data_IF_519450336475
#
_entry.id   IF_519450336475
#
_cell.length_a   1.000
_cell.length_b   1.000
_cell.length_c   1.000
_cell.angle_alpha   90.00
_cell.angle_beta   90.00
_cell.angle_gamma   90.00
#
_symmetry.space_group_name_H-M   'P 1'
#
loop_
_entity.id
_entity.type
_entity.pdbx_description
1 polymer ?
#
# COMPACT_ATOMS: atom_id res chain seq x y z
N UNK A 1 -84.21 21.69 46.42
CA UNK A 1 -83.82 20.91 47.40
C UNK A 1 -82.55 20.68 47.25
N UNK A 2 -81.50 21.48 48.04
CA UNK A 2 -80.44 21.37 48.14
C UNK A 2 -79.35 19.97 48.37
N UNK A 3 -78.55 19.75 47.83
CA UNK A 3 -77.73 19.04 47.62
C UNK A 3 -76.43 19.32 47.52
N UNK A 4 -74.91 20.01 48.47
CA UNK A 4 -73.81 19.79 48.22
C UNK A 4 -72.93 18.28 48.42
N UNK A 5 -71.91 18.29 48.32
CA UNK A 5 -70.84 17.63 48.04
C UNK A 5 -70.30 16.89 47.03
N UNK A 6 -69.19 17.06 46.76
CA UNK A 6 -67.59 17.71 47.64
C UNK A 6 -66.31 17.39 46.42
N UNK A 7 -66.11 19.09 46.35
CA UNK A 7 -64.69 18.93 45.04
C UNK A 7 -63.54 18.01 45.96
N UNK A 8 -63.16 17.14 45.39
CA UNK A 8 -61.56 16.23 46.05
C UNK A 8 -60.80 16.95 45.02
N UNK A 9 -59.90 17.85 45.53
CA UNK A 9 -58.85 18.31 45.04
C UNK A 9 -57.61 17.54 45.22
N UNK A 10 -57.13 16.56 44.30
CA UNK A 10 -56.13 15.47 44.50
C UNK A 10 -54.72 16.73 43.90
N UNK A 11 -53.71 17.05 44.90
CA UNK A 11 -52.71 17.38 45.24
C UNK A 11 -51.40 16.22 44.73
N UNK A 12 -51.24 16.80 43.00
CA UNK A 12 -50.39 15.50 42.76
C UNK A 12 -48.82 16.36 43.19
N UNK A 13 -48.58 15.76 43.89
CA UNK A 13 -47.02 16.12 44.30
C UNK A 13 -46.30 15.56 42.72
N UNK A 14 -45.88 16.74 41.91
CA UNK A 14 -45.07 16.72 40.87
C UNK A 14 -43.36 16.66 41.48
N UNK A 15 -42.59 15.52 41.85
CA UNK A 15 -40.86 15.53 41.60
C UNK A 15 -40.44 16.91 40.68
N UNK A 16 -39.84 17.72 41.68
CA UNK A 16 -39.00 18.62 41.30
C UNK A 16 -38.04 18.06 40.86
N UNK A 17 -37.89 17.68 39.34
CA UNK A 17 -36.58 17.42 38.76
C UNK A 17 -35.46 18.54 39.11
N UNK A 18 -33.81 17.98 39.81
CA UNK A 18 -32.74 18.79 39.95
C UNK A 18 -32.36 18.80 38.78
N UNK A 19 -32.16 20.20 37.88
CA UNK A 19 -31.26 19.91 37.01
C UNK A 19 -29.89 20.52 37.29
N UNK A 20 -29.11 19.48 38.09
CA UNK A 20 -27.74 19.39 37.62
C UNK A 20 -26.90 19.65 36.65
N UNK A 21 -26.54 21.27 36.87
CA UNK A 21 -25.58 21.73 35.29
C UNK A 21 -24.58 20.67 35.86
N UNK A 22 -24.12 19.88 34.68
CA UNK A 22 -22.91 19.66 34.32
C UNK A 22 -22.67 20.25 33.93
N UNK A 23 -21.09 20.77 34.57
CA UNK A 23 -20.04 21.72 34.00
C UNK A 23 -19.60 21.08 32.76
N UNK A 24 -19.57 21.45 31.46
CA UNK A 24 -18.43 21.01 30.47
C UNK A 24 -16.99 21.22 30.68
N UNK A 25 -16.83 20.22 31.63
CA UNK A 25 -15.19 19.85 30.76
C UNK A 25 -14.65 19.78 29.72
N UNK A 26 -14.31 21.03 28.80
CA UNK A 26 -13.64 21.20 27.95
C UNK A 26 -12.50 20.14 28.21
N UNK A 27 -12.24 18.73 27.17
CA UNK A 27 -11.46 17.89 26.76
C UNK A 27 -10.76 18.81 26.14
N UNK A 28 -9.39 19.48 26.46
CA UNK A 28 -8.41 20.17 25.75
C UNK A 28 -8.06 18.69 24.99
N UNK A 29 -8.01 18.25 24.13
CA UNK A 29 -7.13 17.54 23.86
C UNK A 29 -5.53 17.94 24.02
N UNK A 30 -4.56 17.55 25.10
CA UNK A 30 -3.68 17.72 25.25
C UNK A 30 -2.73 16.84 23.63
N UNK A 31 -2.10 17.89 22.63
CA UNK A 31 -1.24 17.17 21.63
C UNK A 31 0.02 17.05 22.50
N UNK A 32 -0.36 16.36 23.15
CA UNK A 32 1.27 15.25 23.67
C UNK A 32 1.92 15.37 22.59
N UNK A 33 2.92 16.00 22.14
CA UNK A 33 3.77 15.55 21.51
C UNK A 33 4.44 14.39 21.76
N UNK A 34 4.20 12.73 21.46
CA UNK A 34 4.66 11.57 21.54
C UNK A 34 6.05 12.01 20.97
N UNK A 35 7.22 12.17 21.82
CA UNK A 35 7.88 12.01 21.48
C UNK A 35 8.00 10.50 21.57
N UNK A 36 8.18 9.67 20.32
CA UNK A 36 8.30 7.76 20.04
C UNK A 36 10.10 7.99 20.61
N UNK A 37 10.29 7.91 21.99
CA UNK A 37 11.42 7.29 22.05
C UNK A 37 11.62 5.71 22.78
N UNK A 38 11.40 4.93 21.99
CA UNK A 38 11.86 3.38 22.00
C UNK A 38 10.54 2.00 22.68
N UNK A 39 10.07 2.50 21.47
CA UNK A 39 9.21 1.24 20.88
C UNK A 39 10.19 -0.10 20.54
N UNK A 40 10.80 -0.78 20.90
CA UNK A 40 11.57 -2.01 20.71
C UNK A 40 11.51 -2.37 19.36
N UNK A 41 12.26 -2.69 18.62
CA UNK A 41 12.15 -3.22 16.86
C UNK A 41 12.34 -4.66 17.46
N UNK A 42 11.77 -5.14 16.40
CA UNK A 42 11.60 -6.95 16.62
C UNK A 42 12.66 -7.34 15.93
N UNK A 43 13.68 -7.11 16.73
CA UNK A 43 14.92 -8.35 16.43
C UNK A 43 15.10 -9.35 16.89
N UNK A 44 14.83 -10.25 16.06
CA UNK A 44 14.80 -11.76 15.45
C UNK A 44 13.60 -11.89 14.55
N UNK A 45 12.84 -11.15 13.78
CA UNK A 45 11.97 -11.55 12.67
C UNK A 45 13.38 -11.25 11.81
N UNK A 46 12.56 -11.80 10.46
CA UNK A 46 12.95 -11.52 9.18
C UNK A 46 13.29 -10.43 9.02
N UNK A 47 14.15 -10.29 7.67
CA UNK A 47 14.55 -8.64 7.09
C UNK A 47 12.93 -8.34 6.85
N UNK A 48 13.02 -6.91 7.13
CA UNK A 48 11.61 -5.93 6.99
C UNK A 48 11.57 -4.78 5.52
N UNK A 49 10.41 -4.53 4.75
CA UNK A 49 10.21 -3.78 3.51
C UNK A 49 9.17 -2.80 4.16
N UNK A 50 9.09 -1.48 3.26
CA UNK A 50 10.21 -1.11 2.60
C UNK A 50 11.07 -0.54 2.84
N UNK A 51 11.96 -0.18 2.26
CA UNK A 51 13.52 0.32 1.90
C UNK A 51 14.32 1.14 1.49
N UNK A 52 15.33 1.95 1.76
CA UNK A 52 16.21 2.92 0.54
C UNK A 52 16.49 1.79 -0.33
N UNK A 53 16.23 1.41 -1.56
CA UNK A 53 17.88 0.12 -2.04
C UNK A 53 18.15 1.01 -2.71
N UNK A 54 19.10 2.02 -2.65
CA UNK A 54 20.33 2.71 -2.52
C UNK A 54 21.02 2.33 -1.77
N UNK A 55 20.85 1.84 -0.30
CA UNK A 55 21.43 1.98 0.74
C UNK A 55 21.32 0.56 0.90
N UNK A 56 22.85 -0.11 0.65
CA UNK A 56 23.25 -1.40 0.87
C UNK A 56 23.42 -1.99 2.06
N UNK A 57 23.41 -1.20 3.37
CA UNK A 57 23.55 -1.46 4.57
C UNK A 57 22.37 -2.58 5.19
N UNK A 58 22.79 -3.17 5.92
CA UNK A 58 21.41 -3.88 6.55
C UNK A 58 22.54 -4.88 7.47
N UNK A 59 21.48 -5.14 8.60
CA UNK A 59 22.18 -6.03 10.12
C UNK A 59 21.76 -7.37 10.05
N UNK A 60 20.42 -7.17 9.58
CA UNK A 60 19.40 -8.97 9.33
C UNK A 60 20.16 -9.95 8.41
N UNK A 61 20.40 -10.97 9.18
CA UNK A 61 21.38 -12.07 8.49
C UNK A 61 20.16 -13.01 8.44
N UNK A 62 18.91 -12.93 8.26
CA UNK A 62 18.29 -14.08 8.20
C UNK A 62 17.88 -14.69 6.93
N UNK A 63 18.43 -15.90 6.76
CA UNK A 63 18.24 -16.10 5.22
C UNK A 63 17.45 -16.81 5.48
N UNK A 64 16.40 -16.60 4.16
CA UNK A 64 15.48 -17.82 3.45
C UNK A 64 15.79 -17.84 1.84
N UNK A 65 15.33 -18.74 1.04
CA UNK A 65 15.84 -18.88 -0.22
C UNK A 65 14.81 -18.10 -0.94
N UNK A 66 15.66 -17.34 -1.79
CA UNK A 66 15.49 -16.40 -3.37
C UNK A 66 14.37 -17.01 -3.82
N UNK A 67 13.07 -16.41 -3.98
CA UNK A 67 12.46 -17.25 -4.94
C UNK A 67 12.82 -17.27 -6.44
N UNK A 68 12.68 -17.92 -7.19
CA UNK A 68 12.70 -17.82 -8.63
C UNK A 68 12.47 -16.95 -9.46
N UNK A 69 12.67 -16.32 -10.32
CA UNK A 69 12.18 -15.72 -11.39
C UNK A 69 10.86 -15.51 -11.73
N UNK A 70 10.66 -14.29 -11.81
CA UNK A 70 9.02 -14.03 -12.40
C UNK A 70 8.62 -15.37 -13.36
N UNK A 71 9.35 -15.11 -14.46
CA UNK A 71 8.74 -15.95 -15.07
C UNK A 71 8.27 -17.63 -15.23
N UNK A 72 9.15 -18.38 -13.72
CA UNK A 72 9.75 -19.07 -13.46
C UNK A 72 7.88 -19.65 -12.00
N UNK A 73 7.35 -18.91 -11.99
CA UNK A 73 6.33 -18.66 -10.79
C UNK A 73 4.97 -18.33 -11.45
N UNK A 74 4.13 -18.54 -10.85
CA UNK A 74 2.41 -17.79 -10.78
C UNK A 74 2.40 -16.50 -10.55
N UNK A 75 2.15 -15.61 -11.66
CA UNK A 75 1.21 -14.42 -10.97
C UNK A 75 0.39 -14.30 -10.05
N UNK A 76 0.01 -14.24 -8.74
CA UNK A 76 -0.90 -14.21 -8.01
C UNK A 76 -2.06 -12.94 -7.76
N UNK A 77 -0.97 -11.66 -7.46
CA UNK A 77 -1.35 -10.73 -7.67
C UNK A 77 -1.10 -9.31 -8.42
N UNK A 78 -1.92 -8.66 -9.07
CA UNK A 78 -1.56 -6.76 -9.46
C UNK A 78 -2.17 -6.16 -8.37
N UNK A 79 -1.02 -4.88 -7.66
CA UNK A 79 -1.98 -4.31 -6.80
C UNK A 79 -1.09 -2.41 -6.96
N UNK A 80 -1.54 -1.85 -6.87
CA UNK A 80 -0.67 -0.37 -6.63
C UNK A 80 -1.12 -0.01 -5.69
N UNK A 81 -0.06 0.92 -5.27
CA UNK A 81 0.04 2.01 -3.91
C UNK A 81 0.28 3.57 -4.32
N UNK A 82 -0.06 4.54 -3.82
CA UNK A 82 -0.02 6.34 -3.93
C UNK A 82 0.91 6.07 -3.13
N UNK A 83 1.79 7.03 -4.33
CA UNK A 83 3.28 7.07 -4.11
C UNK A 83 4.23 5.74 -3.40
N UNK A 84 5.58 5.97 -4.03
CA UNK A 84 6.43 4.43 -3.86
C UNK A 84 6.76 4.48 -2.13
N UNK A 85 6.60 2.98 -1.60
CA UNK A 85 6.13 2.10 -0.40
C UNK A 85 8.33 2.82 -0.87
N UNK A 86 8.93 2.23 -1.62
CA UNK A 86 10.36 1.82 -1.45
C UNK A 86 10.94 3.40 -2.03
N UNK A 87 12.10 4.01 -1.55
CA UNK A 87 12.68 5.04 -2.00
C UNK A 87 14.24 4.67 -2.87
N UNK A 88 13.84 5.24 -4.37
CA UNK A 88 14.89 4.96 -5.25
C UNK A 88 15.51 5.92 -5.77
N UNK A 89 16.14 6.08 -6.54
CA UNK A 89 17.19 7.16 -7.01
C UNK A 89 16.49 7.83 -7.66
N UNK A 90 15.33 7.57 -8.48
CA UNK A 90 14.37 8.76 -9.31
C UNK A 90 13.04 8.67 -8.47
N UNK A 91 13.14 8.19 -7.17
CA UNK A 91 11.66 8.22 -6.80
C UNK A 91 12.11 8.37 -5.07
N UNK A 92 12.74 10.01 -4.86
CA UNK A 92 13.34 10.41 -3.60
C UNK A 92 12.79 11.40 -2.71
N UNK A 93 11.74 11.84 -3.45
CA UNK A 93 10.88 12.84 -2.94
C UNK A 93 10.12 12.44 -2.16
N UNK A 94 10.16 12.71 -0.63
CA UNK A 94 9.30 12.36 0.47
C UNK A 94 7.91 13.25 0.24
N UNK A 95 6.90 12.78 0.39
CA UNK A 95 5.70 13.11 0.22
C UNK A 95 5.40 13.79 1.81
N UNK A 96 5.14 12.23 2.45
CA UNK A 96 4.64 12.85 3.89
C UNK A 96 4.80 11.62 4.62
N UNK A 97 4.16 11.25 6.14
CA UNK A 97 4.27 10.02 6.55
C UNK A 97 2.44 9.84 7.37
N UNK A 98 1.89 9.97 6.36
CA UNK A 98 0.54 9.45 6.32
C UNK A 98 0.61 7.79 5.59
N UNK A 99 -0.70 6.81 5.78
CA UNK A 99 -0.76 6.02 4.61
C UNK A 99 -0.99 6.49 3.42
N UNK A 100 -1.24 7.93 2.95
CA UNK A 100 -0.94 7.49 1.74
C UNK A 100 0.34 8.81 1.30
N UNK A 101 1.11 8.19 2.08
CA UNK A 101 2.58 9.51 2.17
C UNK A 101 3.43 8.99 1.19
N UNK A 102 5.16 8.24 1.61
CA UNK A 102 5.68 7.36 0.89
C UNK A 102 6.91 8.90 0.16
N UNK A 103 7.17 7.98 -0.93
CA UNK A 103 8.13 8.78 -2.10
C UNK A 103 7.51 9.07 -3.72
N UNK A 104 7.50 10.32 -3.95
CA UNK A 104 7.29 10.87 -5.40
C UNK A 104 8.76 10.43 -6.10
N UNK A 105 7.83 10.43 -7.54
CA UNK A 105 9.48 10.83 -8.70
C UNK A 105 10.22 12.18 -9.06
N UNK A 106 10.80 11.78 -8.99
CA UNK A 106 12.06 13.18 -8.66
C UNK A 106 11.78 14.33 -10.20
N UNK A 107 10.98 13.56 -11.15
CA UNK A 107 10.55 14.31 -12.28
C UNK A 107 9.03 15.03 -11.95
N UNK A 108 8.61 14.96 -11.15
CA UNK A 108 7.22 15.12 -11.07
C UNK A 108 6.55 16.61 -10.81
N UNK A 109 8.34 17.53 -10.49
CA UNK A 109 7.84 19.22 -11.00
C UNK A 109 8.17 19.45 -11.86
N UNK A 110 8.66 18.54 -12.96
CA UNK A 110 8.86 19.35 -14.26
C UNK A 110 7.88 18.71 -15.28
N UNK A 111 6.89 18.29 -15.06
CA UNK A 111 5.55 17.75 -16.43
C UNK A 111 5.07 19.56 -16.42
N UNK A 112 4.51 19.32 -17.63
CA UNK A 112 4.10 20.30 -18.71
C UNK A 112 2.71 20.14 -17.72
N UNK A 113 1.88 21.58 -18.64
CA UNK A 113 0.50 21.62 -17.53
C UNK A 113 -0.39 21.16 -18.83
N UNK A 114 -0.19 20.52 -19.42
CA UNK A 114 -0.80 19.34 -20.23
C UNK A 114 -0.89 17.60 -19.91
N UNK A 115 0.28 18.31 -19.61
CA UNK A 115 0.95 16.05 -18.68
C UNK A 115 0.02 16.49 -17.46
N UNK A 116 -0.15 17.60 -16.86
CA UNK A 116 -1.18 18.10 -15.59
C UNK A 116 -2.40 17.62 -15.67
N UNK A 117 -3.05 17.96 -16.66
CA UNK A 117 -4.31 18.06 -16.74
C UNK A 117 -4.79 16.95 -16.52
N UNK A 118 -6.09 17.03 -15.72
CA UNK A 118 -7.35 16.27 -15.28
C UNK A 118 -7.55 15.36 -15.98
N UNK A 119 -8.09 13.55 -15.63
CA UNK A 119 -8.47 13.08 -16.28
C UNK A 119 -9.57 12.43 -15.54
N UNK A 120 -10.67 12.38 -15.70
CA UNK A 120 -11.61 11.74 -15.08
C UNK A 120 -11.84 10.29 -15.55
N UNK A 121 -12.17 9.04 -14.70
CA UNK A 121 -12.04 7.45 -15.00
C UNK A 121 -12.79 6.47 -13.53
N UNK A 122 -12.32 5.52 -13.98
CA UNK A 122 -12.81 4.88 -12.91
C UNK A 122 -11.60 4.23 -12.33
N UNK A 123 -10.61 4.85 -12.13
CA UNK A 123 -9.61 4.42 -11.43
C UNK A 123 -9.31 5.48 -10.29
N UNK A 124 -9.59 5.54 -8.88
CA UNK A 124 -9.90 6.37 -7.51
C UNK A 124 -8.06 6.50 -7.39
N UNK A 125 -8.34 8.20 -7.05
CA UNK A 125 -7.70 8.06 -5.76
C UNK A 125 -6.22 8.60 -6.46
N UNK A 126 -6.04 8.35 -8.18
CA UNK A 126 -4.72 9.49 -8.20
C UNK A 126 -5.14 9.98 -9.56
N UNK A 127 -4.17 11.07 -9.47
CA UNK A 127 -4.73 11.84 -10.86
C UNK A 127 -2.90 12.30 -11.54
N UNK A 128 -3.02 12.36 -12.76
CA UNK A 128 -1.80 13.20 -13.55
C UNK A 128 -1.13 13.81 -12.23
N UNK A 129 0.25 13.68 -12.22
CA UNK A 129 1.18 14.78 -11.28
C UNK A 129 1.42 13.40 -9.99
N UNK A 130 0.76 12.94 -9.94
CA UNK A 130 1.07 12.00 -8.95
C UNK A 130 2.19 10.49 -9.06
N UNK A 131 2.50 10.04 -8.02
CA UNK A 131 3.65 8.36 -8.34
C UNK A 131 2.72 7.49 -7.83
N UNK A 132 3.21 6.33 -8.15
CA UNK A 132 2.40 5.41 -8.33
C UNK A 132 3.45 4.46 -8.14
N UNK A 133 3.69 3.31 -7.22
CA UNK A 133 4.12 2.00 -7.24
C UNK A 133 3.46 0.67 -7.50
N UNK A 134 3.77 -0.14 -8.43
CA UNK A 134 2.60 -1.35 -8.88
C UNK A 134 4.05 -2.56 -8.24
N UNK A 135 3.27 -3.67 -7.62
CA UNK A 135 3.47 -4.65 -7.89
C UNK A 135 3.32 -6.22 -8.04
N UNK A 136 3.77 -6.51 -9.39
CA UNK A 136 3.10 -7.46 -9.75
C UNK A 136 3.99 -8.68 -8.87
N UNK A 137 3.11 -9.83 -8.00
CA UNK A 137 2.69 -10.37 -6.82
C UNK A 137 3.03 -11.94 -7.74
N UNK A 138 4.23 -12.47 -7.37
CA UNK A 138 4.08 -14.14 -7.56
C UNK A 138 4.65 -15.13 -6.61
N UNK A 139 4.20 -16.21 -6.63
CA UNK A 139 4.31 -17.41 -5.90
C UNK A 139 4.80 -18.71 -6.68
N UNK A 140 5.31 -19.72 -5.56
CA UNK A 140 5.56 -20.68 -6.14
C UNK A 140 4.64 -21.68 -5.98
N UNK A 141 3.96 -21.54 -5.53
CA UNK A 141 2.43 -22.24 -5.25
C UNK A 141 1.82 -22.05 -6.56
N UNK A 142 0.64 -23.41 -6.46
CA UNK A 142 0.06 -23.75 -7.77
C UNK A 142 -1.25 -22.83 -7.47
N UNK A 143 -1.24 -21.70 -7.67
CA UNK A 143 -2.15 -20.31 -7.46
C UNK A 143 -2.76 -19.41 -8.66
N UNK A 144 -4.28 -19.26 -8.53
CA UNK A 144 -4.59 -18.63 -9.78
C UNK A 144 -4.48 -17.12 -8.99
N UNK A 145 -4.19 -16.43 -10.28
CA UNK A 145 -4.93 -14.44 -9.83
C UNK A 145 -5.95 -14.25 -8.95
N UNK A 146 -6.03 -13.46 -7.89
CA UNK A 146 -6.88 -13.22 -7.49
C UNK A 146 -6.73 -11.89 -6.47
N UNK A 147 -7.64 -11.33 -5.78
CA UNK A 147 -7.56 -10.22 -4.64
C UNK A 147 -6.86 -10.34 -2.91
N UNK A 148 -5.69 -9.85 -3.19
CA UNK A 148 -4.89 -9.28 -2.10
C UNK A 148 -3.85 -10.73 -1.68
N UNK A 149 -3.33 -10.71 -0.56
CA UNK A 149 -2.33 -11.61 -0.71
C UNK A 149 -2.71 -12.67 -0.49
N UNK A 150 -3.67 -13.21 -0.23
CA UNK A 150 -4.56 -14.41 0.13
C UNK A 150 -4.39 -15.20 -1.23
N UNK A 151 -4.50 -14.87 -2.42
CA UNK A 151 -4.37 -15.58 -3.60
C UNK A 151 -2.93 -16.23 -4.03
N UNK A 152 -2.25 -15.28 -2.95
CA UNK A 152 -0.65 -15.66 -3.17
C UNK A 152 -0.50 -17.27 -2.20
N UNK A 153 -1.03 -17.58 -1.57
CA UNK A 153 -0.76 -18.47 -0.60
C UNK A 153 -2.00 -19.45 -0.25
N UNK A 154 -2.37 -20.02 -1.68
CA UNK A 154 -4.04 -21.37 -1.47
C UNK A 154 -3.69 -22.11 -0.45
N UNK A 155 -4.47 -22.74 0.17
CA UNK A 155 -4.86 -23.90 0.89
C UNK A 155 -4.20 -25.28 0.32
N UNK A 156 -3.07 -25.78 1.40
CA UNK A 156 -2.25 -26.82 1.00
C UNK A 156 -0.70 -26.16 0.71
N UNK A 157 -0.52 -24.68 0.40
CA UNK A 157 0.89 -24.06 0.25
C UNK A 157 1.48 -24.32 1.39
N UNK A 158 2.17 -25.25 2.12
CA UNK A 158 2.83 -25.23 2.73
C UNK A 158 3.85 -24.58 2.92
N UNK A 159 4.81 -24.24 1.75
CA UNK A 159 6.07 -23.40 1.74
C UNK A 159 6.25 -22.62 0.88
N UNK A 160 5.57 -21.39 0.64
CA UNK A 160 5.31 -20.67 -0.61
C UNK A 160 7.00 -19.66 -0.34
N UNK A 161 7.73 -19.40 -1.84
CA UNK A 161 8.43 -18.90 -2.21
C UNK A 161 7.57 -17.47 -2.37
N UNK A 162 7.63 -16.22 -2.46
CA UNK A 162 7.16 -14.69 -2.78
C UNK A 162 8.40 -14.36 -3.18
N UNK A 163 7.83 -13.87 -4.78
CA UNK A 163 8.46 -13.20 -4.98
C UNK A 163 7.42 -11.49 -5.32
N UNK A 164 7.92 -10.27 -5.31
CA UNK A 164 7.71 -9.09 -5.85
C UNK A 164 8.63 -8.20 -6.74
N UNK A 165 7.82 -7.97 -7.97
CA UNK A 165 8.53 -7.09 -9.15
C UNK A 165 7.84 -5.85 -8.77
N UNK A 166 8.62 -4.48 -8.97
CA UNK A 166 8.03 -3.75 -8.32
C UNK A 166 8.61 -2.07 -9.12
N UNK A 167 7.73 -1.43 -9.84
CA UNK A 167 7.92 -0.93 -10.76
C UNK A 167 7.09 0.68 -10.29
N UNK A 168 8.17 1.80 -10.35
CA UNK A 168 7.25 3.12 -9.86
C UNK A 168 7.21 4.42 -11.22
N UNK A 169 5.80 4.60 -11.03
CA UNK A 169 5.68 5.32 -12.54
C UNK A 169 5.10 7.24 -11.91
N UNK A 170 5.43 7.25 -12.81
CA UNK A 170 4.69 9.28 -12.62
C UNK A 170 3.41 9.27 -13.56
N UNK A 171 2.34 8.97 -12.71
CA UNK A 171 1.37 9.35 -13.81
C UNK A 171 0.79 10.82 -14.34
N UNK A 172 0.92 10.61 -15.73
CA UNK A 172 0.68 11.69 -16.32
C UNK A 172 -0.79 11.32 -17.71
N UNK A 173 -0.86 12.77 -17.84
CA UNK A 173 -2.07 12.65 -18.85
C UNK A 173 -1.68 12.64 -20.60
N UNK A 174 -0.66 11.66 -20.78
CA UNK A 174 -0.05 11.75 -22.37
C UNK A 174 -0.35 10.48 -22.87
N UNK A 175 -1.04 9.87 -24.28
CA UNK A 175 -1.53 8.93 -24.60
C UNK A 175 0.24 8.50 -24.93
N UNK A 176 0.97 9.07 -25.45
CA UNK A 176 2.62 8.67 -25.73
C UNK A 176 3.60 7.89 -24.76
N UNK A 177 2.72 8.07 -23.30
CA UNK A 177 3.28 7.24 -22.56
C UNK A 177 3.24 6.23 -22.39
N UNK A 178 3.62 5.05 -20.89
CA UNK A 178 3.07 3.97 -21.35
C UNK A 178 1.91 3.43 -20.64
N UNK A 179 1.50 2.46 -21.70
CA UNK A 179 -0.22 1.87 -21.75
C UNK A 179 0.30 0.71 -20.10
N UNK A 180 -0.66 1.07 -18.97
CA UNK A 180 -0.56 -0.14 -18.05
C UNK A 180 -1.63 -1.05 -18.71
N UNK A 181 -2.42 -1.35 -19.74
CA UNK A 181 -3.34 -2.27 -20.32
C UNK A 181 -2.41 -3.23 -20.91
N UNK A 182 -0.95 -2.91 -21.53
CA UNK A 182 0.27 -3.86 -21.87
C UNK A 182 0.95 -4.66 -20.64
N UNK A 183 0.46 -4.95 -19.52
CA UNK A 183 1.22 -4.83 -18.28
C UNK A 183 0.37 -5.38 -17.26
N UNK A 184 -1.25 -5.71 -17.64
CA UNK A 184 -2.06 -6.35 -16.81
C UNK A 184 -2.01 -7.73 -16.88
N UNK A 185 -2.83 -8.51 -15.85
CA UNK A 185 -3.21 -9.83 -16.34
C UNK A 185 -4.79 -10.05 -17.18
N UNK A 186 -4.59 -10.68 -17.92
CA UNK A 186 -6.10 -10.97 -18.51
C UNK A 186 -6.57 -12.33 -18.82
N UNK A 187 -6.06 -13.22 -18.32
CA UNK A 187 -5.67 -14.37 -18.67
C UNK A 187 -4.17 -15.62 -19.18
N UNK A 188 -3.24 -14.54 -19.37
CA UNK A 188 -1.86 -14.55 -19.88
C UNK A 188 -1.97 -15.89 -18.91
N UNK A 189 -1.20 -17.09 -20.06
CA UNK A 189 -0.14 -17.91 -19.00
C UNK A 189 0.72 -18.51 -20.48
N UNK A 190 1.92 -18.22 -19.89
CA UNK A 190 2.63 -19.08 -20.23
C UNK A 190 3.80 -19.93 -19.60
N UNK A 191 4.02 -21.38 -20.33
CA UNK A 191 4.44 -22.40 -19.62
C UNK A 191 3.89 -22.72 -18.90
N UNK A 192 2.46 -23.16 -18.57
CA UNK A 192 1.78 -23.39 -17.39
C UNK A 192 1.39 -22.36 -16.36
N UNK A 193 2.24 -21.24 -16.51
CA UNK A 193 2.14 -20.85 -15.64
C UNK A 193 1.36 -18.97 -15.75
N UNK A 194 0.28 -18.50 -14.63
CA UNK A 194 0.03 -17.51 -14.87
C UNK A 194 0.67 -16.37 -15.25
N UNK A 195 0.98 -15.34 -16.01
CA UNK A 195 1.91 -14.45 -15.82
C UNK A 195 1.00 -12.91 -16.42
N UNK A 196 1.83 -11.66 -16.34
CA UNK A 196 1.42 -10.86 -16.48
C UNK A 196 1.52 -10.68 -17.62
N UNK A 197 1.03 -9.59 -18.65
CA UNK A 197 1.48 -9.36 -20.13
C UNK A 197 2.84 -9.08 -20.68
N UNK A 198 3.43 -8.24 -19.80
CA UNK A 198 4.50 -7.32 -19.46
C UNK A 198 5.14 -6.95 -18.40
N UNK A 199 6.20 -6.68 -17.80
CA UNK A 199 6.67 -6.34 -16.32
C UNK A 199 7.71 -5.50 -17.06
N UNK A 200 7.97 -3.83 -17.11
CA UNK A 200 8.85 -2.99 -17.84
C UNK A 200 9.99 -3.70 -17.49
N UNK A 201 11.37 -2.97 -18.67
CA UNK A 201 12.53 -4.59 -18.16
C UNK A 201 13.72 -2.68 -18.74
N UNK A 202 13.17 -1.64 -18.37
CA UNK A 202 14.21 -0.64 -19.18
C UNK A 202 14.31 0.48 -18.10
N UNK A 203 13.53 0.25 -17.14
CA UNK A 203 13.73 0.89 -15.90
C UNK A 203 15.05 0.92 -14.70
N UNK A 204 16.36 0.44 -15.69
CA UNK A 204 17.20 0.41 -14.59
C UNK A 204 17.50 -0.98 -14.07
N UNK A 205 18.39 -1.99 -13.98
CA UNK A 205 18.63 -3.20 -13.14
C UNK A 205 17.89 -2.96 -12.37
N UNK A 206 17.18 -4.17 -11.41
CA UNK A 206 16.35 -4.31 -10.74
C UNK A 206 17.77 -4.96 -9.10
N UNK A 207 17.34 -4.15 -7.89
CA UNK A 207 18.06 -4.19 -6.98
C UNK A 207 17.24 -5.49 -6.02
N UNK A 208 17.43 -6.43 -6.19
CA UNK A 208 16.69 -7.88 -5.31
C UNK A 208 17.21 -8.01 -4.29
N UNK A 209 16.79 -8.10 -2.95
CA UNK A 209 16.75 -8.08 -1.43
C UNK A 209 15.68 -9.43 -1.13
N UNK A 210 16.13 -9.73 0.45
CA UNK A 210 15.27 -10.35 1.14
C UNK A 210 14.55 -9.17 1.99
N UNK A 211 12.96 -9.26 1.84
CA UNK A 211 12.56 -8.33 2.97
C UNK A 211 11.18 -9.15 3.18
N UNK A 212 10.22 -8.50 3.71
CA UNK A 212 8.63 -8.86 4.21
C UNK A 212 7.79 -8.39 3.13
N UNK A 213 6.58 -8.84 3.60
CA UNK A 213 5.37 -7.74 3.03
C UNK A 213 5.45 -6.28 3.71
N UNK A 214 4.19 -5.46 2.98
CA UNK A 214 4.56 -4.17 3.32
C UNK A 214 3.25 -4.05 3.99
N UNK A 215 2.32 -2.88 3.71
CA UNK A 215 1.36 -2.70 4.66
C UNK A 215 1.00 -1.82 6.12
N UNK A 216 0.13 -0.46 6.01
CA UNK A 216 0.03 0.46 7.18
C UNK A 216 0.16 -0.08 8.39
N UNK A 217 -0.21 -1.35 8.27
CA UNK A 217 -0.38 -1.81 9.69
C UNK A 217 0.65 -2.14 10.46
N UNK A 218 1.78 -2.21 9.75
CA UNK A 218 3.33 -2.30 10.40
C UNK A 218 4.22 -1.27 10.67
N UNK A 219 5.08 -1.36 11.04
CA UNK A 219 6.37 -0.36 11.79
C UNK A 219 7.30 -1.34 12.08
N UNK A 220 8.46 -0.50 12.79
CA UNK A 220 9.15 -1.26 13.04
C UNK A 220 9.41 -2.08 14.63
N UNK A 221 8.35 -1.71 14.92
CA UNK A 221 8.34 -2.78 16.27
C UNK A 221 6.89 -3.25 15.94
N UNK A 222 5.97 -3.24 14.84
CA UNK A 222 4.83 -4.28 14.38
C UNK A 222 5.23 -4.90 13.26
N UNK A 223 6.17 -6.08 12.98
CA UNK A 223 6.89 -6.37 12.08
C UNK A 223 5.81 -7.46 10.71
N UNK A 224 6.34 -7.54 9.73
CA UNK A 224 5.39 -8.43 9.06
C UNK A 224 6.22 -9.51 9.07
N UNK A 225 5.61 -10.35 9.57
CA UNK A 225 5.66 -12.13 9.76
C UNK A 225 6.01 -12.83 8.37
N UNK A 226 5.64 -12.46 6.96
CA UNK A 226 5.75 -13.04 5.54
C UNK A 226 7.14 -12.50 4.78
N UNK A 227 7.63 -13.64 4.81
CA UNK A 227 9.19 -13.30 4.08
C UNK A 227 8.90 -13.29 2.28
N UNK A 228 9.27 -12.34 2.11
CA UNK A 228 9.30 -12.10 0.26
C UNK A 228 10.24 -11.33 -0.27
N UNK A 229 10.81 -12.11 -1.43
CA UNK A 229 12.14 -11.62 -2.46
C UNK A 229 11.08 -10.50 -2.82
N UNK A 230 11.80 -9.65 -2.83
CA UNK A 230 11.87 -8.14 -3.66
C UNK A 230 12.51 -7.57 -4.56
N UNK A 231 12.38 -7.56 -5.66
CA UNK A 231 13.22 -7.16 -7.31
C UNK A 231 12.29 -5.70 -7.53
N UNK A 232 13.46 -4.45 -6.59
CA UNK A 232 12.76 -3.23 -7.09
C UNK A 232 13.83 -2.65 -8.23
N UNK A 233 12.78 -1.93 -8.95
CA UNK A 233 13.76 -1.31 -10.14
C UNK A 233 13.88 0.62 -9.70
N UNK A 234 14.99 0.86 -10.13
CA UNK A 234 15.58 2.29 -9.68
C UNK A 234 15.12 3.68 -10.33
N UNK A 235 14.59 3.05 -11.10
CA UNK A 235 14.06 4.45 -12.02
C UNK A 235 12.60 4.68 -12.15
N UNK A 236 11.94 6.02 -12.51
CA UNK A 236 10.77 6.29 -13.11
C UNK A 236 10.25 5.77 -14.61
N UNK A 237 9.00 5.56 -14.89
CA UNK A 237 8.64 5.38 -16.01
C UNK A 237 7.50 6.54 -16.05
N UNK A 238 7.38 7.40 -17.50
CA UNK A 238 5.44 7.68 -17.30
C UNK A 238 4.79 6.95 -17.80
N UNK A 239 3.17 7.03 -17.02
CA UNK A 239 2.19 6.12 -16.73
C UNK A 239 1.16 6.90 -17.44
N UNK A 240 0.37 6.41 -18.98
CA UNK A 240 -0.86 7.69 -19.17
C UNK A 240 -1.91 6.66 -18.23
N UNK A 241 -2.78 7.95 -17.66
CA UNK A 241 -3.55 7.95 -16.54
C UNK A 241 -4.87 7.35 -17.36
N UNK A 242 -4.86 7.54 -18.46
CA UNK A 242 -6.58 6.76 -19.21
C UNK A 242 -6.45 5.21 -19.07
N UNK A 243 -4.78 5.03 -18.88
CA UNK A 243 -4.83 3.45 -19.22
C UNK A 243 -5.36 2.98 -17.52
N UNK A 244 -5.00 3.19 -16.82
CA UNK A 244 -5.59 2.55 -15.18
C UNK A 244 -7.07 3.17 -15.21
N UNK A 245 -7.15 4.00 -15.75
CA UNK A 245 -8.79 4.13 -15.87
C UNK A 245 -9.60 3.01 -16.53
N UNK A 246 -9.15 2.78 -17.90
CA UNK A 246 -9.61 1.58 -18.44
C UNK A 246 -9.25 0.07 -17.82
N UNK A 247 -8.25 0.00 -16.41
CA UNK A 247 -8.37 -1.38 -16.27
C UNK A 247 -8.65 -1.62 -14.97
N UNK A 248 -9.59 -0.73 -14.13
CA UNK A 248 -10.53 -0.06 -13.37
C UNK A 248 -11.42 -0.47 -13.98
N UNK A 249 -12.39 0.01 -15.03
CA UNK A 249 -13.55 0.11 -15.76
C UNK A 249 -13.64 -1.74 -16.04
N UNK A 250 -12.80 -2.29 -16.91
CA UNK A 250 -12.98 -3.38 -17.82
C UNK A 250 -12.80 -4.70 -15.76
N UNK A 251 -13.07 -4.38 -14.87
CA UNK A 251 -12.91 -5.06 -13.69
C UNK A 251 -11.77 -6.17 -14.19
N UNK A 252 -11.05 -6.17 -13.49
CA UNK A 252 -9.65 -6.96 -13.43
C UNK A 252 -9.77 -7.50 -12.56
N UNK A 253 -9.19 -9.00 -12.03
CA UNK A 253 -9.26 -10.12 -11.01
C UNK A 253 -9.02 -9.87 -10.24
N UNK A 254 -8.50 -9.31 -10.20
CA UNK A 254 -7.38 -8.18 -8.62
C UNK A 254 -8.72 -7.59 -7.66
N UNK A 255 -9.74 -6.70 -8.46
CA UNK A 255 -10.71 -5.62 -8.09
C UNK A 255 -9.83 -4.73 -7.42
N UNK A 256 -9.17 -4.54 -8.03
CA UNK A 256 -8.21 -2.92 -8.20
C UNK A 256 -8.66 -1.41 -8.81
N UNK A 257 -9.32 -0.97 -7.93
CA UNK A 257 -10.32 0.13 -8.62
C UNK A 257 -9.32 1.60 -7.39
N UNK A 258 -8.62 1.04 -6.67
CA UNK A 258 -7.58 2.50 -6.05
C UNK A 258 -6.49 1.90 -5.97
N UNK A 259 -5.66 2.77 -5.34
CA UNK A 259 -4.14 2.17 -4.87
C UNK A 259 -4.86 2.42 -3.19
N UNK A 260 -3.41 1.38 -2.94
CA UNK A 260 -3.61 1.39 -1.32
C UNK A 260 -2.63 1.84 -0.83
N UNK A 261 -2.50 2.45 0.45
CA UNK A 261 -1.55 3.41 1.04
C UNK A 261 -0.32 1.98 1.35
N UNK A 262 0.85 3.26 2.07
CA UNK A 262 2.42 3.26 1.85
C UNK A 262 2.67 2.56 3.62
N UNK A 263 3.74 1.44 4.17
CA UNK A 263 4.43 1.77 4.92
C UNK A 263 5.26 2.82 5.06
N UNK A 264 5.49 3.01 6.38
CA UNK A 264 6.65 3.89 6.66
C UNK A 264 8.27 3.39 6.08
N UNK A 265 9.15 3.41 5.63
CA UNK A 265 10.34 3.39 5.21
C UNK A 265 11.31 2.31 6.19
N UNK A 266 11.28 1.82 6.70
CA UNK A 266 12.07 1.17 7.48
C UNK A 266 13.66 1.07 7.56
N UNK A 267 14.53 1.81 8.79
CA UNK A 267 15.38 2.57 8.57
C UNK A 267 16.44 1.94 9.65
N UNK A 268 15.80 0.88 10.62
CA UNK A 268 16.78 0.38 11.48
C UNK A 268 17.46 -0.91 11.15
N UNK A 269 18.95 -0.53 10.85
CA UNK A 269 19.52 -1.74 10.09
C UNK A 269 19.30 -3.25 10.46
N UNK A 270 18.85 -3.25 11.91
CA UNK A 270 19.01 -4.58 12.37
C UNK A 270 17.59 -5.44 11.98
N UNK A 271 16.87 -4.46 11.31
CA UNK A 271 15.52 -5.37 10.58
C UNK A 271 15.94 -4.90 8.51
N UNK A 272 16.87 -4.95 8.62
CA UNK A 272 17.75 -4.41 6.68
C UNK A 272 18.42 -5.86 6.83
N UNK A 273 18.02 -6.70 5.37
CA UNK A 273 19.28 -7.25 4.85
C UNK A 273 20.40 -6.86 4.12
N UNK A 274 21.26 -7.10 4.35
CA UNK A 274 22.44 -6.85 3.30
C UNK A 274 21.94 -6.83 2.24
N UNK A 275 22.53 -5.70 1.03
CA UNK A 275 22.50 -5.85 -0.77
C UNK A 275 23.66 -5.88 -0.98
N UNK A 276 24.10 -7.21 -1.82
CA UNK A 276 25.16 -7.24 -2.30
C UNK A 276 25.81 -6.21 -3.73
#
# INVERSE_FOLDING_TARGET
>A
MKFLNSLYLTIVFLPLAIFAAEAEESHASDHSHATHDGDALCVGMGPQTPRDISNKQGLNTTEFPFAPTAHQMNLCNIHTHTNAEHKGPEYSVFVNATDSGGYACNAAAALSEAELTPVEGAYEGVKPGDTIEVHWVHTSCAASPGEGLGSCVPEGCESPLLRVEAQVFLVVNDTSALDFMDMVYDGHVMDDLHQAKHIPDDTGTPVVFRGSTTGPSYNQSTCSPVQVTWSVRPQCAKLDISSLHRWSEQGNVFNETSSHGVRQLVTAPELLAPID
#
